data_IF_108555322188
#
_entry.id   IF_108555322188
#
_cell.length_a   1.000
_cell.length_b   1.000
_cell.length_c   1.000
_cell.angle_alpha   90.00
_cell.angle_beta   90.00
_cell.angle_gamma   90.00
#
_symmetry.space_group_name_H-M   'P 1'
#
loop_
_entity.id
_entity.type
_entity.pdbx_description
1 polymer ?
#
# COMPACT_ATOMS: atom_id res chain seq x y z
N UNK A 1 0.15 -13.71 66.24
CA UNK A 1 -0.54 -15.16 65.81
C UNK A 1 -0.67 -15.52 64.14
N UNK A 2 0.76 -16.15 64.66
CA UNK A 2 0.67 -17.60 63.33
C UNK A 2 0.07 -17.39 61.87
N UNK A 3 0.13 -17.73 60.43
CA UNK A 3 1.74 -18.62 60.35
C UNK A 3 1.62 -18.56 58.66
N UNK A 4 2.78 -18.53 58.11
CA UNK A 4 3.26 -18.52 56.73
C UNK A 4 3.17 -19.62 56.35
N UNK A 5 3.17 -19.73 54.83
CA UNK A 5 3.93 -20.98 54.13
C UNK A 5 3.69 -20.75 52.50
N UNK A 6 5.22 -20.83 52.42
CA UNK A 6 6.12 -20.47 51.01
C UNK A 6 5.36 -22.01 50.73
N UNK A 7 5.16 -21.65 49.25
CA UNK A 7 5.72 -23.64 48.59
C UNK A 7 6.39 -23.14 47.60
N UNK A 8 7.60 -23.88 47.41
CA UNK A 8 8.73 -23.56 46.59
C UNK A 8 8.65 -24.24 45.12
N UNK A 9 9.04 -24.30 44.14
CA UNK A 9 9.98 -25.22 43.60
C UNK A 9 9.67 -26.08 42.96
N UNK A 10 8.93 -26.59 41.82
CA UNK A 10 9.51 -28.15 41.20
C UNK A 10 9.57 -27.48 39.56
N UNK A 11 10.84 -27.82 39.38
CA UNK A 11 10.72 -28.28 37.71
C UNK A 11 10.63 -29.75 37.68
N UNK A 12 9.87 -29.89 36.49
CA UNK A 12 10.05 -31.23 35.61
C UNK A 12 10.26 -31.29 34.12
N UNK A 13 11.39 -31.76 33.70
CA UNK A 13 11.84 -31.57 32.19
C UNK A 13 11.01 -32.82 31.80
N UNK A 14 10.05 -32.68 31.08
CA UNK A 14 10.30 -34.33 30.24
C UNK A 14 10.25 -33.75 28.60
N UNK A 15 11.63 -34.16 28.07
CA UNK A 15 11.93 -34.49 26.53
C UNK A 15 11.21 -36.14 26.44
N UNK A 16 10.27 -36.20 25.18
CA UNK A 16 10.38 -37.15 24.33
C UNK A 16 9.84 -36.38 22.97
N UNK A 17 11.37 -37.18 21.65
CA UNK A 17 11.00 -37.11 21.05
C UNK A 17 10.48 -38.21 20.50
N UNK A 18 9.54 -37.85 19.01
CA UNK A 18 8.80 -38.22 17.70
C UNK A 18 9.24 -38.09 16.95
N UNK A 19 10.31 -38.53 16.39
CA UNK A 19 10.25 -38.11 14.85
C UNK A 19 9.49 -38.73 14.19
N UNK A 20 8.59 -37.72 13.16
CA UNK A 20 7.68 -38.70 12.13
C UNK A 20 8.01 -37.68 10.94
N UNK A 21 8.74 -38.67 10.31
CA UNK A 21 9.16 -37.94 8.99
C UNK A 21 7.57 -37.90 7.62
N UNK A 22 8.18 -37.44 6.99
CA UNK A 22 7.58 -37.09 5.34
C UNK A 22 5.71 -37.12 5.46
N UNK A 23 5.64 -35.44 4.78
CA UNK A 23 4.64 -35.22 3.71
C UNK A 23 5.22 -33.57 2.89
N UNK A 24 5.15 -33.91 2.05
CA UNK A 24 5.82 -32.81 1.02
C UNK A 24 5.02 -30.87 1.21
N UNK A 25 6.18 -30.67 2.01
CA UNK A 25 5.49 -28.91 1.65
C UNK A 25 6.38 -28.55 0.01
N UNK A 26 5.57 -28.35 -0.59
CA UNK A 26 5.74 -27.74 -2.24
C UNK A 26 6.51 -26.29 -1.71
N UNK A 27 7.25 -26.13 -2.01
CA UNK A 27 8.21 -24.28 -2.34
C UNK A 27 7.20 -23.74 -2.86
N UNK A 28 6.25 -23.42 -2.74
CA UNK A 28 5.64 -22.16 -3.66
C UNK A 28 6.30 -21.27 -4.27
N UNK A 29 6.08 -21.06 -5.25
CA UNK A 29 6.97 -19.67 -5.83
C UNK A 29 6.04 -18.52 -5.29
N UNK A 30 7.48 -18.17 -4.51
CA UNK A 30 7.06 -16.14 -3.80
C UNK A 30 6.20 -16.03 -4.02
N UNK A 31 5.24 -16.52 -3.14
CA UNK A 31 4.08 -15.54 -2.48
C UNK A 31 4.65 -14.23 -1.40
N UNK A 32 4.92 -13.45 -2.16
CA UNK A 32 5.40 -12.75 -0.35
C UNK A 32 3.90 -11.89 -0.56
N UNK A 33 3.55 -12.55 0.83
CA UNK A 33 2.34 -12.26 1.61
C UNK A 33 3.09 -10.74 2.18
N UNK A 34 2.25 -9.90 1.38
CA UNK A 34 2.80 -8.41 1.65
C UNK A 34 2.44 -8.18 3.55
N UNK A 35 3.57 -7.42 3.73
CA UNK A 35 3.93 -7.33 5.49
C UNK A 35 3.09 -5.83 5.72
N UNK A 36 1.98 -5.20 6.01
CA UNK A 36 1.45 -4.08 6.76
C UNK A 36 2.36 -3.37 7.45
N UNK A 37 3.34 -3.53 7.81
CA UNK A 37 4.95 -2.83 8.22
C UNK A 37 5.44 -2.74 7.58
N UNK A 38 5.55 -2.49 5.97
CA UNK A 38 6.75 -2.24 5.04
C UNK A 38 6.51 -0.29 5.08
N UNK A 39 4.82 0.05 5.69
CA UNK A 39 4.79 1.72 5.01
C UNK A 39 5.63 2.39 6.89
N UNK A 40 5.27 1.44 7.46
CA UNK A 40 6.18 2.08 8.92
C UNK A 40 7.16 2.00 9.09
N UNK A 41 7.87 1.35 8.45
CA UNK A 41 9.59 0.76 8.12
C UNK A 41 9.72 1.87 7.26
N UNK A 42 9.39 2.09 6.12
CA UNK A 42 9.87 3.07 5.36
C UNK A 42 9.77 4.41 5.80
N UNK A 43 8.57 4.77 6.37
CA UNK A 43 8.45 6.38 7.49
C UNK A 43 9.81 6.09 8.01
N UNK A 44 10.01 5.21 9.33
CA UNK A 44 10.69 5.17 10.25
C UNK A 44 12.31 5.49 9.51
N UNK A 45 12.68 4.78 8.69
CA UNK A 45 13.76 4.82 8.24
C UNK A 45 14.19 6.30 7.47
N UNK A 46 13.36 6.77 6.93
CA UNK A 46 13.74 8.40 7.11
C UNK A 46 13.69 9.22 8.27
N UNK A 47 12.97 8.51 9.14
CA UNK A 47 13.48 9.22 10.35
C UNK A 47 14.63 9.02 11.20
N UNK A 48 14.79 7.62 10.92
CA UNK A 48 16.12 7.32 11.07
C UNK A 48 17.79 8.32 11.11
N UNK A 49 17.36 7.99 9.25
CA UNK A 49 18.37 8.98 9.01
C UNK A 49 18.48 10.72 9.10
N UNK A 50 17.46 11.14 9.40
CA UNK A 50 17.62 12.34 10.17
C UNK A 50 17.53 12.99 11.64
N UNK A 51 17.34 11.85 12.00
CA UNK A 51 16.99 12.56 13.79
C UNK A 51 17.61 11.24 14.78
N UNK A 52 18.35 10.37 14.44
CA UNK A 52 19.36 8.99 14.96
C UNK A 52 18.58 8.81 15.81
N UNK A 53 16.97 8.13 15.79
CA UNK A 53 16.08 7.05 16.75
C UNK A 53 16.78 5.88 17.54
N UNK A 54 16.55 5.74 18.63
CA UNK A 54 17.00 4.85 19.85
C UNK A 54 15.68 4.11 18.86
N UNK A 55 16.34 2.73 19.43
CA UNK A 55 15.63 1.36 19.06
C UNK A 55 13.65 1.48 19.89
N UNK A 56 13.68 2.39 21.40
CA UNK A 56 12.70 2.15 21.56
C UNK A 56 11.80 3.42 20.83
N UNK A 57 12.13 4.21 20.44
CA UNK A 57 11.46 5.86 20.25
C UNK A 57 11.18 5.33 18.55
N UNK A 58 11.49 3.78 17.82
CA UNK A 58 11.56 3.69 16.40
C UNK A 58 10.16 2.64 16.73
N UNK A 59 9.99 1.92 17.66
CA UNK A 59 9.23 0.67 18.03
C UNK A 59 8.27 1.77 18.22
N UNK A 60 8.23 2.57 19.15
CA UNK A 60 6.48 3.58 19.47
C UNK A 60 6.16 4.01 18.53
N UNK A 61 7.13 4.63 17.58
CA UNK A 61 6.50 5.07 16.09
C UNK A 61 6.08 4.46 14.94
N UNK A 62 6.37 2.98 15.22
CA UNK A 62 6.01 1.90 14.62
C UNK A 62 4.72 2.08 14.99
N UNK A 63 4.41 1.34 16.29
CA UNK A 63 3.11 1.11 16.73
C UNK A 63 2.05 2.35 16.54
N UNK A 64 2.67 3.58 16.55
CA UNK A 64 1.59 5.05 16.65
C UNK A 64 1.40 5.10 14.84
N UNK A 65 2.02 4.53 14.12
CA UNK A 65 2.30 4.34 12.09
C UNK A 65 0.90 3.53 12.09
N UNK A 66 1.24 2.33 12.75
CA UNK A 66 -0.18 0.99 12.31
C UNK A 66 -1.29 1.64 12.82
N UNK A 67 -1.29 2.38 14.15
CA UNK A 67 -2.65 2.63 14.78
C UNK A 67 -3.09 3.53 13.86
N UNK A 68 -2.61 4.92 13.38
CA UNK A 68 -3.25 5.61 12.76
C UNK A 68 -3.39 5.12 11.08
N UNK A 69 -2.99 4.02 11.09
CA UNK A 69 -2.99 3.46 9.19
C UNK A 69 -4.42 2.81 9.48
N UNK A 70 -4.39 2.09 10.45
CA UNK A 70 -5.60 1.33 10.57
C UNK A 70 -7.31 2.03 10.92
N UNK A 71 -6.79 3.35 11.88
CA UNK A 71 -7.84 4.28 11.58
C UNK A 71 -8.36 5.35 10.35
N UNK A 72 -7.38 5.38 9.17
CA UNK A 72 -7.67 5.97 8.44
C UNK A 72 -8.44 4.85 7.40
N UNK A 73 -7.95 3.57 7.35
CA UNK A 73 -8.75 3.01 6.45
C UNK A 73 -9.64 2.66 6.58
N UNK A 74 -10.14 2.41 8.02
CA UNK A 74 -11.69 2.52 8.83
C UNK A 74 -12.58 3.40 8.72
N UNK A 75 -11.65 4.78 8.67
CA UNK A 75 -12.68 6.35 8.43
C UNK A 75 -12.96 6.73 6.78
N UNK A 76 -12.10 5.61 5.71
CA UNK A 76 -12.13 5.88 4.47
C UNK A 76 -13.39 4.70 3.74
N UNK A 77 -13.40 4.09 4.48
CA UNK A 77 -14.93 2.76 4.41
C UNK A 77 -15.80 3.43 4.34
N UNK A 78 -15.95 4.24 6.11
CA UNK A 78 -17.24 4.96 6.37
C UNK A 78 -17.20 6.09 5.44
N UNK A 79 -16.41 6.74 4.97
CA UNK A 79 -16.55 7.79 4.14
C UNK A 79 -17.28 7.79 2.56
N UNK A 80 -16.38 6.51 2.51
CA UNK A 80 -16.82 5.89 0.74
C UNK A 80 -18.52 5.00 0.69
N UNK A 81 -18.42 4.64 2.14
CA UNK A 81 -20.00 4.28 2.64
C UNK A 81 -21.33 5.20 2.66
N UNK A 82 -20.79 6.60 2.75
CA UNK A 82 -21.84 7.07 3.11
C UNK A 82 -22.16 8.24 2.11
N UNK A 83 -20.74 8.41 1.20
CA UNK A 83 -20.82 8.83 0.00
C UNK A 83 -21.72 8.29 -1.13
N UNK A 84 -21.57 6.90 -1.16
CA UNK A 84 -22.19 5.78 -2.05
C UNK A 84 -23.84 5.44 -1.42
N UNK A 85 -24.03 5.94 -0.42
CA UNK A 85 -25.19 5.95 0.49
C UNK A 85 -26.29 7.21 -0.65
N UNK A 86 -25.71 8.17 -1.21
CA UNK A 86 -26.24 9.53 -1.37
C UNK A 86 -26.45 9.52 -2.80
N UNK A 87 -26.25 8.83 -3.61
CA UNK A 87 -25.45 9.07 -5.22
C UNK A 87 -26.50 7.90 -5.30
N UNK A 88 -26.82 8.06 -7.21
CA UNK A 88 -27.75 7.55 -7.67
C UNK A 88 -27.40 6.49 -7.99
N UNK A 89 -27.53 5.29 -8.68
CA UNK A 89 -27.08 4.52 -9.36
C UNK A 89 -26.59 4.82 -10.53
N UNK A 90 -27.32 5.49 -11.57
CA UNK A 90 -26.27 6.27 -12.69
C UNK A 90 -25.04 7.35 -12.22
N UNK A 91 -25.12 7.94 -11.04
CA UNK A 91 -24.19 8.76 -10.63
C UNK A 91 -22.72 7.80 -10.64
N UNK A 92 -23.25 6.87 -9.92
CA UNK A 92 -22.19 5.56 -9.21
C UNK A 92 -21.51 4.84 -10.74
N UNK A 93 -22.27 4.65 -11.66
CA UNK A 93 -21.57 4.17 -13.00
C UNK A 93 -20.70 5.18 -13.18
N UNK A 94 -21.11 6.05 -13.42
CA UNK A 94 -20.49 7.78 -13.92
C UNK A 94 -19.28 7.32 -13.05
N UNK A 95 -19.02 7.51 -11.91
CA UNK A 95 -17.81 7.23 -11.30
C UNK A 95 -16.75 5.89 -11.58
N UNK A 96 -17.21 4.93 -11.48
CA UNK A 96 -16.65 3.60 -12.35
C UNK A 96 -16.19 4.33 -13.43
N UNK A 97 -16.97 4.17 -14.24
CA UNK A 97 -16.28 4.65 -16.18
C UNK A 97 -15.49 5.86 -16.17
N UNK A 98 -15.47 6.87 -15.18
CA UNK A 98 -14.43 7.45 -14.93
C UNK A 98 -13.02 7.09 -14.55
N UNK A 99 -12.74 6.06 -13.34
CA UNK A 99 -11.85 5.34 -12.58
C UNK A 99 -11.42 4.53 -13.38
N UNK A 100 -12.17 3.72 -14.27
CA UNK A 100 -11.64 2.83 -15.28
C UNK A 100 -11.33 3.41 -16.51
N UNK A 101 -11.26 4.83 -17.03
CA UNK A 101 -10.71 5.75 -17.71
C UNK A 101 -9.39 6.26 -17.09
N UNK A 102 -9.16 6.43 -15.86
CA UNK A 102 -8.31 6.89 -15.35
C UNK A 102 -7.03 5.85 -14.87
N UNK A 103 -7.68 4.90 -14.75
CA UNK A 103 -6.46 3.38 -14.38
C UNK A 103 -5.89 3.26 -16.06
N UNK A 104 -6.45 3.17 -16.76
CA UNK A 104 -6.32 2.51 -18.27
C UNK A 104 -5.61 3.92 -18.81
N UNK A 105 -5.60 4.96 -18.54
CA UNK A 105 -4.77 6.02 -19.09
C UNK A 105 -3.47 6.02 -18.44
N UNK A 106 -3.33 5.45 -16.98
CA UNK A 106 -2.04 5.04 -16.13
C UNK A 106 -1.67 3.83 -16.63
N UNK A 107 -2.19 2.75 -16.99
CA UNK A 107 -1.68 1.48 -17.06
C UNK A 107 -0.77 2.20 -18.97
N UNK A 108 -1.39 2.60 -19.71
CA UNK A 108 -1.30 2.92 -20.85
C UNK A 108 0.21 3.63 -20.90
N UNK A 109 0.60 4.87 -20.23
CA UNK A 109 1.43 5.44 -19.93
C UNK A 109 2.80 4.68 -19.43
N UNK A 110 1.94 3.64 -18.59
CA UNK A 110 3.45 2.60 -17.95
C UNK A 110 3.54 1.76 -19.04
N UNK A 111 3.08 1.23 -19.38
CA UNK A 111 3.20 0.31 -20.71
C UNK A 111 4.14 0.85 -21.94
N UNK A 112 3.97 1.64 -22.57
CA UNK A 112 4.59 2.62 -23.32
C UNK A 112 5.88 2.94 -22.41
N UNK A 113 5.92 3.55 -21.65
CA UNK A 113 7.21 4.22 -20.81
C UNK A 113 7.81 3.00 -20.50
N UNK A 114 7.56 1.46 -20.06
CA UNK A 114 8.25 0.63 -19.65
C UNK A 114 8.70 -0.40 -20.60
N UNK A 115 8.07 -0.43 -21.71
CA UNK A 115 8.23 -1.51 -23.31
C UNK A 115 7.16 -2.47 -22.56
N UNK A 116 5.86 -2.43 -21.99
CA UNK A 116 5.48 -3.32 -21.06
C UNK A 116 4.79 -4.70 -22.23
N UNK A 117 4.93 -6.00 -22.03
CA UNK A 117 4.59 -6.47 -22.86
C UNK A 117 2.89 -6.87 -22.52
N UNK A 118 1.83 -7.95 -23.38
CA UNK A 118 0.64 -7.61 -22.76
C UNK A 118 -0.08 -8.47 -21.90
N UNK A 119 1.12 -9.38 -21.60
CA UNK A 119 1.17 -10.44 -20.57
C UNK A 119 1.61 -9.55 -18.68
N UNK A 120 2.53 -8.67 -19.57
CA UNK A 120 2.27 -7.94 -18.02
C UNK A 120 1.42 -6.76 -17.74
N UNK A 121 1.68 -6.05 -18.52
CA UNK A 121 0.00 -5.09 -18.52
C UNK A 121 -1.45 -5.84 -17.99
N UNK A 122 -1.53 -6.78 -18.50
CA UNK A 122 -3.13 -7.73 -17.78
C UNK A 122 -2.62 -8.33 -16.41
N UNK A 123 -1.30 -8.36 -15.96
CA UNK A 123 -1.31 -8.49 -14.63
C UNK A 123 -0.82 -7.38 -13.28
N UNK A 124 -0.06 -6.44 -13.98
CA UNK A 124 -0.54 -4.60 -13.61
C UNK A 124 -2.23 -4.45 -13.60
N UNK A 125 -2.79 -4.09 -14.31
CA UNK A 125 -4.12 -4.22 -14.57
C UNK A 125 -4.83 -5.02 -13.11
N UNK A 126 -4.76 -6.26 -13.39
CA UNK A 126 -5.34 -7.05 -12.22
C UNK A 126 -5.07 -6.36 -10.80
N UNK A 127 -3.79 -6.10 -10.48
CA UNK A 127 -3.13 -5.60 -9.54
C UNK A 127 -4.17 -3.73 -9.38
N UNK A 128 -3.94 -3.73 -9.70
CA UNK A 128 -4.77 -2.19 -10.10
C UNK A 128 -6.34 -2.21 -9.74
N UNK A 129 -6.74 -3.20 -9.91
CA UNK A 129 -8.13 -3.37 -10.27
C UNK A 129 -8.90 -3.79 -8.85
N UNK A 130 -7.86 -5.08 -8.69
CA UNK A 130 -8.30 -5.45 -6.99
C UNK A 130 -7.61 -4.90 -6.11
N UNK A 131 -6.84 -3.67 -5.96
CA UNK A 131 -6.82 -2.53 -5.84
C UNK A 131 -8.07 -1.84 -5.45
N UNK A 132 -8.75 -1.52 -6.03
CA UNK A 132 -9.96 -0.40 -6.43
C UNK A 132 -10.94 -0.71 -5.66
N UNK A 133 -11.50 -1.75 -5.20
CA UNK A 133 -11.95 -2.78 -4.75
C UNK A 133 -11.73 -2.75 -3.50
N UNK A 134 -10.61 -3.51 -2.79
CA UNK A 134 -9.94 -3.06 -1.83
C UNK A 134 -8.77 -2.04 -0.92
N UNK A 135 -9.19 -1.13 -0.61
CA UNK A 135 -8.99 0.14 -0.48
C UNK A 135 -7.59 0.72 0.44
N UNK A 136 -6.74 -0.59 0.78
CA UNK A 136 -5.85 -0.96 1.99
C UNK A 136 -4.58 -1.00 1.81
N UNK A 137 -4.17 -0.58 0.01
CA UNK A 137 -3.02 -0.76 -0.41
C UNK A 137 -2.80 0.88 -0.73
N UNK A 138 -1.82 1.54 0.50
CA UNK A 138 -0.76 2.61 0.11
C UNK A 138 -0.15 2.88 -1.70
N UNK A 139 0.03 4.21 -2.13
CA UNK A 139 0.72 4.34 -3.43
C UNK A 139 1.98 3.61 -3.34
N UNK A 140 2.60 3.50 -2.65
CA UNK A 140 4.11 3.35 -2.09
C UNK A 140 3.86 1.19 -2.32
N UNK A 141 3.01 0.93 -1.81
CA UNK A 141 2.77 -0.68 -1.56
C UNK A 141 2.06 -1.18 -3.32
N UNK A 142 1.27 -0.58 -3.93
CA UNK A 142 1.45 -0.68 -5.05
C UNK A 142 2.23 -0.45 -6.01
N UNK A 143 3.39 0.15 -5.81
CA UNK A 143 5.10 1.01 -6.78
C UNK A 143 5.61 -0.41 -6.63
N UNK A 144 5.67 -1.12 -5.19
CA UNK A 144 6.73 -2.32 -4.94
C UNK A 144 5.65 -3.42 -5.48
N UNK A 145 4.85 -3.83 -5.66
CA UNK A 145 4.09 -4.67 -6.72
C UNK A 145 4.31 -4.58 -8.22
N UNK A 146 4.20 -3.35 -8.61
CA UNK A 146 4.26 -3.31 -10.05
C UNK A 146 5.91 -3.55 -9.75
N UNK A 147 7.05 -3.30 -8.92
CA UNK A 147 8.21 -4.14 -9.44
C UNK A 147 8.27 -5.45 -9.40
N UNK A 148 7.62 -6.11 -9.11
CA UNK A 148 7.80 -8.32 -8.91
C UNK A 148 7.21 -8.67 -10.64
N UNK A 149 6.51 -7.47 -10.88
CA UNK A 149 6.42 -8.00 -12.74
C UNK A 149 7.21 -7.32 -13.54
N UNK A 150 8.10 -6.44 -13.48
CA UNK A 150 9.28 -5.73 -14.00
C UNK A 150 10.87 -6.66 -14.32
N UNK A 151 10.77 -6.61 -15.73
CA UNK A 151 12.71 -7.20 -16.01
C UNK A 151 13.20 -5.90 -15.08
N UNK A 152 14.88 -5.99 -14.85
CA UNK A 152 15.80 -5.48 -14.25
C UNK A 152 15.87 -4.77 -15.18
N UNK A 153 16.10 -4.45 -16.47
CA UNK A 153 16.00 -2.99 -17.57
C UNK A 153 15.40 -2.11 -17.37
N UNK A 154 13.68 -2.84 -16.69
CA UNK A 154 12.46 -2.47 -16.78
C UNK A 154 12.34 -1.28 -15.81
N UNK A 155 12.66 -2.26 -14.39
CA UNK A 155 12.72 -1.97 -13.32
C UNK A 155 13.88 -0.76 -13.08
N UNK A 156 14.63 -0.37 -13.47
CA UNK A 156 15.73 0.57 -13.69
C UNK A 156 15.48 1.44 -14.29
N UNK A 157 14.62 1.69 -15.56
CA UNK A 157 13.69 2.54 -15.97
C UNK A 157 12.43 3.37 -15.02
N UNK A 158 11.83 2.25 -14.28
CA UNK A 158 11.15 2.83 -13.61
C UNK A 158 11.35 3.78 -12.00
N UNK A 159 12.40 3.14 -11.70
CA UNK A 159 13.16 4.05 -10.40
C UNK A 159 14.03 4.79 -10.75
N UNK A 160 14.64 4.82 -11.95
CA UNK A 160 15.39 6.60 -12.62
C UNK A 160 14.12 7.82 -12.54
N UNK A 161 13.00 7.59 -12.24
CA UNK A 161 12.16 8.91 -12.53
C UNK A 161 11.99 9.49 -10.75
N UNK A 162 12.46 8.87 -9.72
CA UNK A 162 11.89 8.82 -8.37
C UNK A 162 10.73 8.31 -7.93
N UNK A 163 10.25 8.72 -6.65
CA UNK A 163 9.21 9.15 -6.23
C UNK A 163 8.79 10.49 -5.67
N UNK A 164 8.71 11.21 -6.88
CA UNK A 164 8.85 12.61 -6.55
C UNK A 164 8.49 13.70 -7.93
N UNK A 165 9.10 13.07 -9.34
CA UNK A 165 9.77 14.04 -10.87
C UNK A 165 8.63 14.87 -10.49
N UNK A 166 8.71 16.28 -10.25
CA UNK A 166 8.23 17.01 -10.19
C UNK A 166 6.81 17.20 -11.23
N UNK A 167 5.75 16.82 -10.44
CA UNK A 167 4.30 16.89 -11.61
C UNK A 167 4.29 18.68 -11.15
N UNK A 168 4.90 19.21 -12.31
CA UNK A 168 4.74 21.12 -11.93
C UNK A 168 6.14 21.52 -12.30
N UNK A 169 5.73 21.78 -13.73
CA UNK A 169 6.79 22.85 -14.28
C UNK A 169 6.05 23.89 -13.58
N UNK A 170 6.75 24.84 -13.77
CA UNK A 170 6.06 26.46 -13.28
C UNK A 170 4.80 26.28 -13.76
N UNK A 171 3.90 26.33 -13.18
CA UNK A 171 2.76 26.88 -13.76
C UNK A 171 2.58 28.31 -13.84
N UNK A 172 2.46 28.92 -15.15
CA UNK A 172 2.11 30.07 -15.50
C UNK A 172 1.10 30.20 -13.91
N UNK A 173 1.22 31.38 -13.15
CA UNK A 173 0.35 31.89 -12.33
C UNK A 173 -1.09 32.18 -13.17
N UNK A 174 -1.94 31.42 -12.56
CA UNK A 174 -3.45 31.54 -13.10
C UNK A 174 -3.58 33.15 -13.44
N UNK A 175 -3.63 33.59 -14.43
CA UNK A 175 -3.84 34.94 -15.25
C UNK A 175 -5.45 35.26 -14.58
N UNK A 176 -5.63 35.46 -13.82
CA UNK A 176 -6.66 36.42 -12.67
C UNK A 176 -7.78 37.19 -13.99
N UNK A 177 -7.73 36.91 -15.20
CA UNK A 177 -7.96 37.66 -16.52
C UNK A 177 -9.28 37.60 -17.55
N UNK A 178 -9.44 36.46 -17.14
CA UNK A 178 -10.32 35.95 -18.67
C UNK A 178 -11.82 35.11 -18.19
N UNK A 179 -12.58 36.16 -17.84
CA UNK A 179 -13.69 35.88 -17.51
C UNK A 179 -14.57 34.81 -18.89
N UNK A 180 -14.54 33.63 -18.34
CA UNK A 180 -15.56 32.93 -19.86
C UNK A 180 -17.10 33.54 -19.38
N UNK A 181 -16.90 34.39 -20.23
CA UNK A 181 -18.34 34.80 -20.39
C UNK A 181 -19.35 33.74 -21.11
N UNK A 182 -20.15 32.87 -20.28
CA UNK A 182 -21.30 32.11 -20.29
C UNK A 182 -22.30 32.82 -21.00
N UNK A 183 -23.43 32.60 -21.83
CA UNK A 183 -24.68 33.23 -22.14
C UNK A 183 -25.45 33.86 -21.19
N UNK A 184 -25.96 34.76 -20.60
CA UNK A 184 -26.98 34.58 -19.55
C UNK A 184 -28.22 34.16 -20.16
N UNK A 185 -29.35 33.63 -19.17
CA UNK A 185 -30.60 32.98 -19.77
C UNK A 185 -31.33 33.79 -20.91
#
# INVERSE_FOLDING_TARGET
MNTGKDIRTATFALAVAAVIATTSVLAEPGGHARDPSMFASQRIERMIRTLDLTSEQQNEIRTILEEQRARELQQRQDVQARIDAVLTPEQRARIEERRDSRMERHLDGLAERLDLSEDQVARVRSMMESDDADSEMTRDEIREQIKTVLTEDQLQRFESRGPGSKRGGAGEPCESGKMRGGPAF
#
